data_IF_525302870833
#
_entry.id   IF_525302870833
#
_cell.length_a   1.000
_cell.length_b   1.000
_cell.length_c   1.000
_cell.angle_alpha   90.00
_cell.angle_beta   90.00
_cell.angle_gamma   90.00
#
_symmetry.space_group_name_H-M   'P 1'
#
loop_
_entity.id
_entity.type
_entity.pdbx_description
1 polymer ?
#
# COMPACT_ATOMS: atom_id res chain seq x y z
N UNK A 1 -11.79 -17.60 16.12
CA UNK A 1 -11.77 -16.69 15.70
C UNK A 1 -11.86 -15.45 16.11
N UNK A 2 -11.17 -14.43 16.45
CA UNK A 2 -11.41 -13.07 17.46
C UNK A 2 -11.66 -11.91 16.37
N UNK A 3 -11.20 -12.12 14.96
CA UNK A 3 -11.10 -11.16 14.35
C UNK A 3 -10.61 -10.01 14.16
N UNK A 4 -8.99 -10.35 15.24
CA UNK A 4 -8.41 -9.30 15.69
C UNK A 4 -7.58 -8.63 14.65
N UNK A 5 -6.37 -7.60 15.12
CA UNK A 5 -6.16 -6.53 14.03
C UNK A 5 -4.35 -6.33 14.79
N UNK A 6 -3.88 -6.39 13.87
CA UNK A 6 -2.51 -6.57 14.53
C UNK A 6 -1.89 -4.80 14.11
N UNK A 7 -1.49 -3.99 14.93
CA UNK A 7 -1.14 -2.77 15.10
C UNK A 7 0.39 -2.10 15.07
N UNK A 8 1.05 -1.91 14.43
CA UNK A 8 2.33 -2.03 14.66
C UNK A 8 3.25 -3.42 14.95
N UNK A 9 2.67 -4.81 14.34
CA UNK A 9 3.55 -5.45 15.31
C UNK A 9 2.63 -5.83 16.67
N UNK A 10 1.71 -5.09 17.38
CA UNK A 10 0.92 -5.62 18.21
C UNK A 10 -0.29 -6.54 17.95
N UNK A 11 -1.09 -7.40 18.37
CA UNK A 11 -1.87 -7.77 17.93
C UNK A 11 -3.46 -7.39 19.27
N UNK A 12 -4.51 -7.10 18.65
CA UNK A 12 -5.11 -6.70 19.61
C UNK A 12 -6.02 -7.74 20.57
N UNK A 13 -5.75 -8.62 20.09
CA UNK A 13 -6.28 -10.00 21.07
C UNK A 13 -4.96 -10.30 22.07
N UNK A 14 -3.95 -11.11 21.21
CA UNK A 14 -2.82 -11.85 21.98
C UNK A 14 -1.93 -10.98 22.88
N UNK A 15 -1.66 -9.52 22.41
CA UNK A 15 -1.16 -8.57 23.04
C UNK A 15 -2.25 -7.72 24.64
N UNK A 16 -3.24 -7.48 24.20
CA UNK A 16 -4.14 -6.93 25.20
C UNK A 16 -5.69 -7.32 25.19
N UNK A 17 -6.00 -8.19 24.57
CA UNK A 17 -7.22 -8.99 25.49
C UNK A 17 -8.02 -7.95 24.92
N UNK A 18 -8.14 -7.52 23.25
CA UNK A 18 -9.39 -6.37 23.12
C UNK A 18 -9.96 -7.43 22.19
N UNK A 19 -11.01 -7.77 22.18
CA UNK A 19 -11.96 -7.94 20.88
C UNK A 19 -12.90 -6.88 20.59
N UNK A 20 -13.17 -6.77 18.78
CA UNK A 20 -13.90 -5.70 18.23
C UNK A 20 -15.45 -6.21 18.61
N UNK A 21 -15.91 -5.25 18.93
CA UNK A 21 -17.04 -5.07 19.04
C UNK A 21 -18.30 -5.27 17.74
N UNK A 22 -17.51 -5.55 16.33
CA UNK A 22 -18.46 -6.38 15.04
C UNK A 22 -16.66 -5.95 14.45
N UNK A 23 -17.44 -7.37 13.45
CA UNK A 23 -16.08 -7.60 12.34
C UNK A 23 -15.61 -6.03 12.17
N UNK A 24 -14.14 -5.86 12.02
CA UNK A 24 -13.58 -4.90 12.07
C UNK A 24 -13.43 -4.57 10.28
N UNK A 25 -13.43 -3.24 9.58
CA UNK A 25 -13.48 -2.88 8.15
C UNK A 25 -13.26 -1.37 8.53
N UNK A 26 -12.16 -1.36 7.55
CA UNK A 26 -11.80 -0.07 7.43
C UNK A 26 -12.87 1.09 6.41
N UNK A 27 -13.64 1.73 6.64
CA UNK A 27 -14.31 3.01 5.55
C UNK A 27 -13.40 2.47 4.54
N UNK A 28 -14.35 2.62 3.37
CA UNK A 28 -14.51 3.18 2.08
C UNK A 28 -13.60 4.87 1.62
N UNK A 29 -12.48 4.72 0.77
CA UNK A 29 -12.04 6.07 0.79
C UNK A 29 -12.92 6.93 0.05
N UNK A 30 -13.47 8.31 0.09
CA UNK A 30 -13.98 9.21 -0.90
C UNK A 30 -13.41 9.48 -1.77
N UNK A 31 -13.71 9.77 -2.57
CA UNK A 31 -13.18 10.91 -4.08
C UNK A 31 -12.99 11.54 -3.66
N UNK A 32 -11.37 12.50 -4.00
CA UNK A 32 -11.27 13.99 -4.11
C UNK A 32 -12.36 14.19 -5.34
N UNK A 33 -13.51 14.93 -5.53
CA UNK A 33 -14.10 15.73 -6.65
C UNK A 33 -13.67 17.14 -6.78
N UNK A 34 -13.47 17.80 -7.56
CA UNK A 34 -13.07 19.08 -8.15
C UNK A 34 -13.91 19.65 -9.06
N UNK A 35 -15.27 20.31 -9.23
CA UNK A 35 -16.27 20.75 -9.95
C UNK A 35 -16.16 22.00 -10.17
N UNK A 36 -16.13 22.91 -11.44
CA UNK A 36 -16.48 24.27 -11.79
C UNK A 36 -17.60 24.21 -12.53
N UNK A 37 -18.41 25.37 -11.60
CA UNK A 37 -19.95 25.85 -12.14
C UNK A 37 -19.22 27.06 -13.51
N UNK A 38 -19.84 27.16 -14.29
CA UNK A 38 -20.02 28.30 -15.06
C UNK A 38 -21.30 28.81 -15.12
N UNK A 39 -21.49 30.71 -14.74
CA UNK A 39 -22.51 31.24 -14.63
C UNK A 39 -22.73 31.50 -16.08
N UNK A 40 -24.08 30.94 -15.72
CA UNK A 40 -24.53 31.02 -17.75
C UNK A 40 -24.82 29.49 -18.23
N UNK A 41 -23.84 28.79 -18.06
CA UNK A 41 -24.23 27.38 -18.03
C UNK A 41 -24.48 26.49 -17.50
N UNK A 42 -25.38 25.22 -18.41
CA UNK A 42 -25.78 24.30 -17.66
C UNK A 42 -24.67 23.02 -16.98
N UNK A 43 -24.76 22.63 -16.34
CA UNK A 43 -24.13 21.41 -14.99
C UNK A 43 -22.95 22.11 -14.73
N UNK A 44 -21.78 21.25 -14.55
CA UNK A 44 -20.47 21.50 -13.73
C UNK A 44 -19.93 20.94 -14.85
N UNK A 45 -18.65 21.37 -15.14
CA UNK A 45 -17.13 20.87 -15.65
C UNK A 45 -16.26 20.28 -14.40
N UNK A 46 -15.88 18.64 -14.57
CA UNK A 46 -15.59 17.80 -13.88
C UNK A 46 -13.37 17.88 -14.20
N UNK A 47 -13.03 18.40 -12.80
CA UNK A 47 -11.75 18.50 -13.05
C UNK A 47 -10.94 17.82 -11.81
N UNK A 48 -11.72 16.77 -11.46
CA UNK A 48 -11.32 15.64 -10.47
C UNK A 48 -9.83 14.89 -10.71
N UNK A 49 -9.90 15.01 -12.54
CA UNK A 49 -8.49 13.90 -12.93
C UNK A 49 -7.79 14.57 -13.84
N UNK A 50 -7.75 15.78 -13.91
CA UNK A 50 -8.02 16.09 -15.35
C UNK A 50 -5.53 16.74 -14.90
N UNK A 51 -5.34 16.53 -13.91
CA UNK A 51 -3.86 16.62 -13.06
C UNK A 51 -3.61 15.29 -12.96
N UNK A 52 -3.43 14.29 -12.74
CA UNK A 52 -3.72 12.86 -12.84
C UNK A 52 -3.81 11.66 -14.02
N UNK A 53 -4.67 11.98 -14.47
CA UNK A 53 -5.71 11.09 -15.38
C UNK A 53 -6.40 10.12 -14.75
N UNK A 54 -6.24 10.15 -13.30
CA UNK A 54 -7.19 8.83 -12.74
C UNK A 54 -7.78 9.46 -11.50
N UNK A 55 -8.70 8.60 -10.59
CA UNK A 55 -9.45 8.99 -9.98
C UNK A 55 -8.10 9.31 -8.98
N UNK A 56 -8.19 10.24 -7.50
CA UNK A 56 -7.56 10.55 -6.36
C UNK A 56 -8.60 10.39 -5.45
N UNK A 57 -8.27 9.93 -3.91
CA UNK A 57 -9.24 9.26 -2.98
C UNK A 57 -8.30 10.26 -1.49
N UNK A 58 -9.75 10.61 -0.72
CA UNK A 58 -8.86 10.88 0.55
C UNK A 58 -8.33 9.87 1.43
N UNK A 59 -7.97 9.95 2.35
CA UNK A 59 -7.85 9.01 3.18
C UNK A 59 -9.05 8.16 3.41
N UNK A 60 -8.82 6.89 4.78
CA UNK A 60 -10.05 6.26 5.07
C UNK A 60 -9.88 6.72 6.47
N UNK A 61 -10.99 7.60 6.73
CA UNK A 61 -11.10 7.86 8.52
C UNK A 61 -12.51 6.91 9.03
N UNK A 62 -12.17 6.66 10.28
CA UNK A 62 -13.25 6.03 11.06
C UNK A 62 -12.93 5.74 12.36
N UNK A 63 -13.11 4.60 12.95
CA UNK A 63 -13.29 4.25 14.33
C UNK A 63 -13.38 2.25 14.46
N UNK A 64 -12.75 1.88 15.37
CA UNK A 64 -12.68 0.55 15.56
C UNK A 64 -13.63 0.59 17.41
N UNK A 65 -14.59 0.03 17.52
CA UNK A 65 -14.85 0.05 19.13
C UNK A 65 -14.38 -1.48 19.32
N UNK A 66 -13.75 -1.83 20.79
CA UNK A 66 -13.30 -2.90 21.25
C UNK A 66 -13.82 -3.36 22.64
N UNK A 67 -14.11 -4.44 23.00
CA UNK A 67 -14.58 -4.58 24.26
C UNK A 67 -13.09 -5.07 24.72
N UNK A 68 -13.42 -5.18 25.65
CA UNK A 68 -12.01 -5.32 27.04
C UNK A 68 -12.46 -6.42 27.73
N UNK A 69 -11.23 -7.50 27.28
CA UNK A 69 -11.27 -9.15 27.94
C UNK A 69 -10.26 -9.65 28.84
N UNK A 70 -9.85 -8.14 29.96
CA UNK A 70 -8.46 -8.03 30.10
C UNK A 70 -8.89 -8.21 32.06
N UNK A 71 -8.17 -9.85 32.40
CA UNK A 71 -8.42 -10.16 33.48
C UNK A 71 -7.10 -9.89 34.52
N UNK A 72 -5.76 -9.51 33.34
CA UNK A 72 -4.42 -9.39 34.25
C UNK A 72 -4.11 -8.63 34.71
N UNK A 73 -4.77 -7.49 34.49
CA UNK A 73 -4.38 -6.61 35.15
C UNK A 73 -5.31 -5.19 35.36
N UNK A 74 -5.06 -3.93 35.90
CA UNK A 74 -6.29 -2.90 36.59
C UNK A 74 -6.46 -2.20 35.01
N UNK A 75 -7.36 -2.10 34.38
CA UNK A 75 -8.08 -1.34 33.24
C UNK A 75 -6.64 0.06 32.63
N UNK A 76 -7.41 0.47 33.63
CA UNK A 76 -6.44 2.19 33.76
C UNK A 76 -5.16 2.00 33.25
N UNK A 77 -4.36 0.83 33.46
CA UNK A 77 -2.76 0.31 33.41
C UNK A 77 -2.96 -0.20 31.97
N UNK A 78 -3.71 -1.11 31.73
CA UNK A 78 -3.93 -1.73 30.39
C UNK A 78 -4.49 -0.41 29.24
N UNK A 79 -4.88 0.22 29.56
CA UNK A 79 -5.50 1.54 29.11
C UNK A 79 -3.74 2.47 28.97
N UNK A 80 -3.60 2.92 29.48
CA UNK A 80 -1.94 3.85 29.38
C UNK A 80 -1.25 3.22 28.11
N UNK A 81 -1.06 1.79 28.52
CA UNK A 81 0.07 0.95 28.06
C UNK A 81 -0.59 1.08 26.41
N UNK A 82 -1.68 1.07 26.09
CA UNK A 82 -1.97 1.18 24.59
C UNK A 82 -2.06 2.41 24.47
N UNK A 83 -2.37 3.49 25.03
CA UNK A 83 -2.13 4.82 24.36
C UNK A 83 -0.96 5.45 24.54
N UNK A 84 0.50 5.02 25.00
CA UNK A 84 1.61 4.97 25.03
C UNK A 84 1.74 4.19 23.78
N UNK A 85 1.44 3.07 23.50
CA UNK A 85 2.28 2.66 22.37
C UNK A 85 1.00 3.18 21.00
N UNK A 86 -0.22 3.38 20.75
CA UNK A 86 -1.04 3.87 19.88
C UNK A 86 -1.20 5.46 19.12
N UNK A 87 -1.43 5.88 20.59
CA UNK A 87 -1.79 7.33 20.43
C UNK A 87 -1.02 8.56 19.30
N UNK A 88 -1.63 8.76 18.19
CA UNK A 88 -1.13 9.73 17.36
C UNK A 88 0.33 9.08 16.36
N UNK A 89 0.64 7.63 16.49
CA UNK A 89 1.88 6.98 15.94
C UNK A 89 0.83 6.79 13.92
N UNK A 90 2.29 6.81 13.69
CA UNK A 90 1.31 6.51 12.10
C UNK A 90 2.05 4.45 11.92
N UNK A 91 1.48 4.10 12.08
CA UNK A 91 1.55 2.55 11.96
C UNK A 91 1.06 1.94 10.97
N UNK A 92 1.50 0.12 11.05
CA UNK A 92 0.81 -0.60 9.74
C UNK A 92 -0.16 -1.47 10.66
N UNK A 93 -1.67 -1.38 9.92
CA UNK A 93 -2.68 -2.42 10.73
C UNK A 93 -3.02 -3.38 9.65
N UNK A 94 -2.97 -4.80 10.16
CA UNK A 94 -3.30 -6.12 9.31
C UNK A 94 -4.56 -6.36 10.30
N UNK A 95 -5.63 -6.52 8.99
CA UNK A 95 -6.74 -7.70 9.51
C UNK A 95 -6.39 -8.99 9.67
N UNK A 96 -6.78 -10.25 10.46
CA UNK A 96 -6.76 -11.30 10.66
C UNK A 96 -7.64 -11.55 9.36
N UNK A 97 -8.45 -10.98 9.35
CA UNK A 97 -9.33 -11.29 7.74
C UNK A 97 -9.06 -11.40 6.70
N UNK A 98 -7.60 -10.59 6.44
CA UNK A 98 -7.42 -10.13 5.22
C UNK A 98 -5.45 -9.91 5.56
N UNK A 99 -4.75 -11.36 5.68
CA UNK A 99 -3.88 -10.89 6.21
C UNK A 99 -2.57 -10.89 5.48
N UNK A 100 -2.84 -10.44 4.01
CA UNK A 100 -2.09 -10.24 2.73
C UNK A 100 -2.04 -8.45 2.24
N UNK A 101 -2.90 -8.22 3.13
CA UNK A 101 -2.75 -6.71 3.03
C UNK A 101 -2.66 -5.96 4.42
N UNK A 102 -1.73 -4.59 4.41
CA UNK A 102 -1.80 -3.90 5.22
C UNK A 102 -2.30 -2.47 5.18
N UNK A 103 -2.81 -2.03 5.92
CA UNK A 103 -3.10 -0.55 6.14
C UNK A 103 -1.75 0.55 7.03
N UNK A 104 -1.84 1.68 6.26
CA UNK A 104 -0.81 2.54 6.92
C UNK A 104 -1.18 3.81 7.20
N UNK A 105 -1.56 4.24 8.55
CA UNK A 105 -1.82 5.58 8.72
C UNK A 105 -1.74 5.85 10.42
N UNK A 106 -2.73 6.57 10.93
CA UNK A 106 -2.26 7.42 11.93
C UNK A 106 -3.32 6.50 12.90
N UNK A 107 -3.63 6.07 14.28
CA UNK A 107 -4.06 5.70 15.25
C UNK A 107 -4.24 6.52 16.34
N UNK A 108 -5.15 6.58 16.52
CA UNK A 108 -5.45 7.62 18.20
C UNK A 108 -6.28 6.93 19.01
N UNK A 109 -5.49 6.53 20.46
CA UNK A 109 -6.84 6.38 21.01
C UNK A 109 -7.94 7.28 21.45
N UNK A 110 -8.92 6.79 21.56
CA UNK A 110 -10.28 7.52 21.69
C UNK A 110 -10.82 7.13 23.39
N UNK A 111 -11.99 7.72 23.67
CA UNK A 111 -12.39 7.63 25.24
C UNK A 111 -12.81 6.38 25.35
N UNK A 112 -11.78 6.16 26.47
CA UNK A 112 -12.67 4.71 26.88
C UNK A 112 -13.81 4.76 27.92
N UNK A 113 -14.89 3.56 27.82
CA UNK A 113 -15.82 3.55 28.44
C UNK A 113 -15.84 2.49 29.44
N UNK A 114 -16.02 2.77 30.85
CA UNK A 114 -16.23 1.37 31.75
C UNK A 114 -17.55 1.40 32.44
N UNK A 115 -18.55 0.37 31.91
CA UNK A 115 -19.57 -0.02 32.42
C UNK A 115 -19.59 -1.02 33.52
N UNK A 116 -20.85 -1.09 34.65
CA UNK A 116 -20.44 -1.74 35.24
C UNK A 116 -20.05 -3.61 35.20
N UNK A 117 -20.02 -4.15 33.89
CA UNK A 117 -19.87 -5.61 33.81
C UNK A 117 -18.87 -5.59 32.44
N UNK A 118 -18.64 -4.53 31.57
CA UNK A 118 -17.62 -4.63 30.51
C UNK A 118 -16.83 -3.35 30.67
N UNK A 119 -15.62 -3.04 30.32
CA UNK A 119 -14.85 -2.14 29.80
C UNK A 119 -14.75 -1.91 27.94
N UNK A 120 -15.01 -0.99 27.36
CA UNK A 120 -14.72 -0.44 25.72
C UNK A 120 -13.80 0.49 25.50
N UNK A 121 -12.98 0.38 24.50
CA UNK A 121 -12.06 1.49 24.10
C UNK A 121 -12.21 1.34 22.65
N UNK A 122 -12.06 2.73 22.26
CA UNK A 122 -12.25 3.13 20.58
C UNK A 122 -11.09 4.04 20.25
N UNK A 123 -10.66 2.81 19.23
CA UNK A 123 -9.11 3.57 18.38
C UNK A 123 -10.06 4.27 17.24
N UNK A 124 -9.85 5.37 16.96
CA UNK A 124 -9.90 6.59 15.91
C UNK A 124 -8.76 5.92 14.53
N UNK A 125 -9.38 6.02 13.65
CA UNK A 125 -7.92 5.32 12.59
C UNK A 125 -8.01 6.58 11.30
N UNK A 126 -6.93 7.35 11.28
CA UNK A 126 -6.61 8.10 9.61
C UNK A 126 -5.68 6.99 8.82
N UNK A 127 -6.09 6.33 7.92
CA UNK A 127 -5.17 5.56 7.15
C UNK A 127 -5.30 5.56 5.58
N UNK A 128 -4.44 5.81 4.78
CA UNK A 128 -4.35 5.83 3.24
C UNK A 128 -5.53 5.25 3.00
N UNK A 129 -5.77 5.69 1.38
CA UNK A 129 -6.36 5.18 0.80
C UNK A 129 -6.59 3.59 0.06
N UNK A 130 -5.56 3.25 0.35
CA UNK A 130 -5.33 2.22 -0.35
C UNK A 130 -4.41 1.08 0.64
N UNK A 131 -4.85 -0.43 0.68
CA UNK A 131 -3.90 -1.27 1.39
C UNK A 131 -3.33 -1.66 0.46
N UNK A 132 -2.08 -2.14 1.16
CA UNK A 132 -0.95 -2.85 0.19
C UNK A 132 -0.48 -4.11 0.94
N UNK A 133 -0.36 -4.72 -0.55
CA UNK A 133 0.37 -6.31 -0.43
C UNK A 133 1.71 -6.12 1.11
N UNK A 134 1.48 -7.46 1.79
CA UNK A 134 2.45 -7.34 2.66
C UNK A 134 3.82 -7.74 1.84
N UNK A 135 3.70 -8.72 0.53
CA UNK A 135 4.55 -8.94 -0.29
C UNK A 135 4.95 -7.77 -0.95
N UNK A 136 5.99 -7.48 -1.11
CA UNK A 136 6.89 -6.89 -2.50
C UNK A 136 6.97 -7.34 -3.33
N UNK A 137 7.26 -6.83 -4.94
CA UNK A 137 7.47 -7.21 -6.47
C UNK A 137 9.00 -8.30 -6.50
N UNK A 138 9.75 -7.54 -5.03
CA UNK A 138 11.14 -8.40 -5.48
C UNK A 138 11.25 -9.44 -3.81
N UNK A 139 9.82 -9.71 -3.39
CA UNK A 139 10.08 -10.90 -1.94
C UNK A 139 10.02 -12.19 -3.04
N UNK A 140 10.81 -12.87 -2.20
CA UNK A 140 10.32 -14.66 -2.91
C UNK A 140 8.94 -15.00 -2.78
N UNK A 141 8.47 -15.60 -3.08
CA UNK A 141 7.49 -16.47 -3.11
C UNK A 141 7.23 -17.43 -2.80
N UNK A 142 6.92 -17.58 -1.33
CA UNK A 142 7.02 -19.26 -0.53
C UNK A 142 6.03 -19.75 -0.80
N UNK A 143 5.97 -21.15 -0.84
CA UNK A 143 4.96 -22.26 -0.25
C UNK A 143 4.22 -22.30 -0.13
N UNK A 144 4.91 -22.29 1.84
CA UNK A 144 4.50 -22.63 2.99
C UNK A 144 3.19 -21.62 3.52
N UNK A 145 3.36 -20.43 3.36
CA UNK A 145 2.09 -19.52 4.05
C UNK A 145 1.46 -19.32 2.46
N UNK A 146 0.96 -20.34 1.17
CA UNK A 146 0.42 -20.06 0.07
C UNK A 146 -0.79 -20.48 0.67
N UNK A 147 -1.84 -19.75 0.75
CA UNK A 147 -3.11 -20.17 0.68
C UNK A 147 -4.21 -20.53 -0.63
N UNK A 148 -4.04 -21.69 -1.06
CA UNK A 148 -5.17 -22.03 -2.35
C UNK A 148 -6.15 -21.03 -2.52
N UNK A 149 -6.77 -20.92 -1.86
CA UNK A 149 -8.33 -20.24 -1.64
C UNK A 149 -8.32 -18.85 -2.17
N UNK A 150 -7.00 -17.82 -1.29
CA UNK A 150 -7.33 -16.45 -1.65
C UNK A 150 -5.71 -16.28 -2.05
N UNK A 151 -4.23 -17.30 -2.01
CA UNK A 151 -3.31 -16.54 -2.34
C UNK A 151 -3.15 -16.19 -4.00
N UNK A 152 -2.48 -14.90 -4.16
CA UNK A 152 -1.73 -14.33 -5.38
C UNK A 152 -0.57 -15.03 -5.67
N UNK A 153 0.00 -15.77 -6.65
CA UNK A 153 1.47 -15.89 -6.97
C UNK A 153 1.70 -14.81 -7.78
N UNK A 154 3.00 -14.30 -6.62
CA UNK A 154 3.73 -13.16 -7.49
C UNK A 154 4.63 -13.72 -8.07
N UNK A 155 4.69 -13.73 -9.78
CA UNK A 155 6.21 -13.80 -10.55
C UNK A 155 7.20 -13.18 -9.81
N UNK A 156 8.58 -13.93 -9.90
CA UNK A 156 9.87 -12.57 -9.26
C UNK A 156 10.16 -12.22 -10.55
N UNK A 157 9.21 -11.81 -11.56
CA UNK A 157 9.92 -10.89 -12.88
C UNK A 157 10.67 -9.54 -12.64
N UNK A 158 10.48 -9.36 -11.17
CA UNK A 158 10.82 -7.74 -10.91
C UNK A 158 12.11 -8.06 -10.04
N UNK A 159 12.63 -9.30 -9.83
CA UNK A 159 13.95 -9.20 -9.03
C UNK A 159 15.05 -9.73 -9.76
N UNK A 160 16.11 -9.15 -9.74
CA UNK A 160 17.92 -9.34 -10.27
C UNK A 160 17.13 -9.41 -11.73
N UNK A 161 16.57 -8.21 -12.70
CA UNK A 161 16.29 -8.60 -14.07
C UNK A 161 17.66 -8.36 -15.10
N UNK A 162 17.96 -9.33 -15.25
CA UNK A 162 19.22 -9.33 -16.08
C UNK A 162 19.10 -8.67 -17.36
N UNK A 163 20.15 -7.55 -17.37
CA UNK A 163 20.16 -6.81 -18.36
C UNK A 163 21.62 -6.54 -19.24
N UNK A 164 21.50 -6.60 -20.50
CA UNK A 164 22.65 -6.52 -21.03
C UNK A 164 22.76 -4.98 -22.68
N UNK A 165 23.41 -5.12 -23.74
CA UNK A 165 23.48 -4.44 -24.38
C UNK A 165 22.26 -4.28 -25.65
N UNK A 166 20.89 -5.59 -25.34
CA UNK A 166 20.00 -5.98 -25.81
C UNK A 166 18.73 -5.46 -25.21
N UNK A 167 17.87 -4.64 -25.87
CA UNK A 167 16.72 -4.00 -24.93
C UNK A 167 15.70 -5.23 -24.45
N UNK A 168 15.42 -5.18 -23.29
CA UNK A 168 14.54 -6.20 -22.90
C UNK A 168 13.31 -5.51 -22.07
N UNK A 169 12.29 -6.23 -22.79
CA UNK A 169 10.99 -5.11 -22.32
C UNK A 169 10.29 -6.38 -21.49
N UNK A 170 9.67 -5.61 -20.29
CA UNK A 170 8.63 -5.94 -19.06
C UNK A 170 7.62 -5.35 -19.22
N UNK A 171 7.06 -6.43 -19.58
CA UNK A 171 4.97 -5.78 -19.52
C UNK A 171 4.57 -5.69 -18.39
N UNK A 172 4.42 -4.51 -18.07
CA UNK A 172 3.66 -4.75 -16.54
C UNK A 172 2.24 -4.60 -16.41
N UNK A 173 0.91 -4.63 -17.39
CA UNK A 173 -0.57 -4.81 -17.02
C UNK A 173 -0.39 -6.13 -16.50
N UNK A 174 -0.09 -7.02 -16.91
CA UNK A 174 -0.15 -8.68 -16.47
C UNK A 174 0.68 -8.56 -15.07
N UNK A 175 1.23 -8.26 -14.58
CA UNK A 175 2.15 -8.10 -13.36
C UNK A 175 1.25 -7.39 -12.15
N UNK A 176 0.68 -5.98 -12.22
CA UNK A 176 -0.10 -5.72 -11.27
C UNK A 176 -1.50 -5.15 -11.05
N UNK A 177 -1.76 -5.92 -9.78
CA UNK A 177 -3.48 -5.57 -9.68
C UNK A 177 -3.67 -4.87 -8.91
N UNK A 178 -4.77 -4.08 -9.26
CA UNK A 178 -5.28 -3.21 -8.39
C UNK A 178 -5.31 -1.95 -9.35
N UNK A 179 -5.78 -0.57 -8.30
CA UNK A 179 -6.27 0.60 -8.58
C UNK A 179 -5.07 1.59 -8.16
N UNK A 180 -4.21 1.11 -7.14
CA UNK A 180 -3.34 2.22 -6.57
C UNK A 180 -2.15 2.54 -7.70
N UNK A 181 -2.35 4.08 -8.02
CA UNK A 181 -0.71 4.33 -8.54
C UNK A 181 0.50 4.12 -7.64
N UNK A 182 1.26 3.58 -8.50
CA UNK A 182 2.93 2.91 -7.36
C UNK A 182 4.10 3.65 -8.43
N UNK A 183 5.04 4.36 -7.16
CA UNK A 183 6.10 4.69 -7.66
C UNK A 183 6.87 3.72 -7.43
N UNK A 184 7.46 2.95 -8.29
CA UNK A 184 8.81 1.86 -8.20
C UNK A 184 9.83 2.53 -7.63
N UNK A 185 10.80 1.87 -6.63
CA UNK A 185 11.83 2.18 -6.25
C UNK A 185 12.80 1.08 -7.07
N UNK A 186 13.95 1.75 -7.82
CA UNK A 186 14.85 1.13 -8.83
C UNK A 186 15.78 0.85 -8.24
N UNK A 187 16.21 -0.47 -8.18
CA UNK A 187 17.62 -1.23 -7.28
C UNK A 187 18.86 -1.55 -8.16
N UNK A 188 20.00 -1.07 -8.81
CA UNK A 188 20.46 -1.16 -9.80
C UNK A 188 22.40 -1.32 -9.63
N UNK A 189 22.47 -2.32 -10.08
CA UNK A 189 23.89 -3.27 -9.70
C UNK A 189 24.33 -3.19 -11.38
N UNK A 190 25.55 -2.67 -11.74
CA UNK A 190 26.07 -2.54 -13.64
C UNK A 190 27.44 -2.77 -13.56
N UNK A 191 27.83 -3.30 -14.71
CA UNK A 191 29.05 -2.92 -15.04
C UNK A 191 29.78 -2.19 -15.87
N UNK A 192 28.65 -1.39 -16.39
CA UNK A 192 28.78 -0.25 -17.09
C UNK A 192 29.05 0.92 -16.17
N UNK A 193 29.74 1.68 -16.38
CA UNK A 193 29.91 2.51 -15.65
C UNK A 193 28.82 3.63 -15.67
N UNK A 194 28.61 4.19 -16.61
CA UNK A 194 27.02 5.03 -17.18
C UNK A 194 25.89 4.66 -16.30
N UNK A 195 25.74 2.82 -16.28
CA UNK A 195 24.57 2.14 -16.04
C UNK A 195 23.73 1.93 -16.54
N UNK A 196 21.88 1.96 -16.27
CA UNK A 196 21.26 1.40 -17.16
C UNK A 196 20.10 2.16 -17.75
N UNK A 197 19.77 1.94 -18.85
CA UNK A 197 18.75 2.78 -19.46
C UNK A 197 17.42 1.75 -19.35
N UNK A 198 16.30 2.93 -18.81
CA UNK A 198 15.44 2.59 -18.77
C UNK A 198 14.62 3.72 -19.22
N UNK A 199 13.35 2.65 -20.30
CA UNK A 199 12.35 3.41 -20.77
C UNK A 199 11.00 2.86 -21.07
N UNK A 200 10.30 3.88 -20.00
CA UNK A 200 8.77 3.94 -19.54
C UNK A 200 8.12 4.65 -20.70
N UNK A 201 7.32 3.58 -21.15
CA UNK A 201 6.00 3.41 -22.05
C UNK A 201 4.46 3.02 -21.12
N UNK A 202 3.87 4.45 -21.37
CA UNK A 202 2.56 4.05 -20.68
C UNK A 202 1.82 5.04 -22.33
N UNK A 203 1.40 4.04 -23.17
CA UNK A 203 0.53 4.38 -23.89
C UNK A 203 -0.77 5.17 -23.63
N UNK A 204 -1.79 5.12 -22.43
CA UNK A 204 -2.65 5.46 -21.79
C UNK A 204 -2.72 7.07 -21.23
N UNK A 205 -1.17 7.41 -21.25
CA UNK A 205 -0.88 8.43 -19.97
C UNK A 205 -0.13 9.61 -21.05
N UNK A 206 -0.14 8.78 -22.10
CA UNK A 206 1.13 9.52 -22.93
C UNK A 206 2.19 9.42 -22.89
N UNK A 207 2.66 9.04 -21.86
CA UNK A 207 3.92 8.91 -21.03
C UNK A 207 4.77 7.94 -22.30
N UNK A 208 5.98 8.60 -22.54
CA UNK A 208 7.15 7.76 -23.14
C UNK A 208 8.59 8.88 -22.81
N UNK A 209 9.09 7.80 -21.55
CA UNK A 209 10.18 8.62 -21.03
C UNK A 209 11.31 7.76 -20.97
N UNK A 210 12.84 8.06 -21.43
CA UNK A 210 13.97 7.76 -21.43
C UNK A 210 14.40 8.18 -20.30
N UNK A 211 15.26 7.14 -19.04
CA UNK A 211 16.32 7.78 -18.33
C UNK A 211 17.11 6.80 -17.96
N UNK A 212 18.52 7.03 -17.02
CA UNK A 212 19.95 6.68 -16.77
C UNK A 212 19.40 6.54 -15.56
N UNK A 213 19.84 4.88 -15.30
CA UNK A 213 19.83 4.35 -14.19
C UNK A 213 21.20 4.37 -13.38
N UNK A 214 21.71 5.16 -12.79
CA UNK A 214 23.30 4.89 -12.25
C UNK A 214 23.46 3.86 -11.51
N UNK A 215 24.53 3.15 -11.03
CA UNK A 215 24.39 2.23 -9.75
C UNK A 215 23.87 2.44 -8.58
N UNK A 216 23.02 1.45 -7.66
CA UNK A 216 22.28 2.48 -6.46
C UNK A 216 20.87 2.00 -6.04
N UNK A 217 20.30 3.13 -5.80
CA UNK A 217 18.66 3.03 -5.12
C UNK A 217 18.56 3.98 -5.75
N UNK A 218 17.19 3.97 -6.76
CA UNK A 218 16.82 5.15 -7.07
C UNK A 218 15.13 5.49 -7.66
N UNK A 219 14.45 6.15 -7.50
CA UNK A 219 12.78 6.31 -7.58
C UNK A 219 12.93 7.75 -8.16
N UNK A 220 11.87 7.94 -9.35
CA UNK A 220 11.68 8.26 -10.04
C UNK A 220 9.90 8.75 -9.71
N UNK A 221 9.77 10.16 -9.67
CA UNK A 221 8.40 10.39 -9.31
C UNK A 221 6.85 9.88 -10.58
N UNK A 222 7.51 10.71 -11.43
CA UNK A 222 6.70 10.27 -12.73
C UNK A 222 6.55 9.33 -13.22
N UNK A 223 7.33 7.84 -13.41
CA UNK A 223 7.40 6.99 -13.37
C UNK A 223 6.06 6.20 -12.49
N UNK A 224 4.85 6.28 -13.04
CA UNK A 224 3.99 5.82 -12.04
C UNK A 224 3.28 4.16 -12.84
N UNK A 225 2.80 3.38 -11.59
CA UNK A 225 2.51 2.38 -12.82
C UNK A 225 0.83 1.87 -11.87
N UNK A 226 0.31 1.37 -12.89
CA UNK A 226 -1.42 1.12 -13.06
C UNK A 226 -1.49 -0.41 -12.97
N UNK A 227 -2.45 -1.46 -12.54
CA UNK A 227 -2.52 -2.31 -13.22
C UNK A 227 -3.59 -2.85 -14.42
N UNK A 228 -4.49 -1.59 -14.77
CA UNK A 228 -5.05 -1.57 -15.90
C UNK A 228 -4.23 -0.75 -17.09
N UNK A 229 -3.29 -0.34 -17.23
CA UNK A 229 -2.91 0.41 -17.89
C UNK A 229 -1.57 -0.06 -18.52
N UNK A 230 -1.30 -0.64 -20.08
CA UNK A 230 -0.62 -1.65 -20.62
C UNK A 230 0.74 -0.92 -21.00
N UNK A 231 0.89 -0.41 -19.43
CA UNK A 231 2.78 -0.19 -19.95
C UNK A 231 4.03 -1.03 -19.78
N UNK A 232 4.87 -0.66 -20.36
CA UNK A 232 5.83 -1.55 -20.60
C UNK A 232 7.33 -0.53 -19.98
N UNK A 233 7.94 -1.36 -19.61
CA UNK A 233 9.37 -1.27 -19.35
C UNK A 233 10.43 -1.85 -20.06
N UNK A 234 11.54 -1.07 -20.69
CA UNK A 234 12.43 -1.61 -21.44
C UNK A 234 13.78 -1.15 -21.01
N UNK A 235 14.99 -2.26 -20.65
CA UNK A 235 16.14 -2.12 -19.68
C UNK A 235 17.06 -2.60 -20.79
N UNK A 236 18.15 -1.49 -20.89
CA UNK A 236 19.72 -1.92 -21.86
C UNK A 236 20.74 -1.15 -20.74
N UNK A 237 21.66 -2.07 -21.00
CA UNK A 237 23.36 -1.07 -21.17
C UNK A 237 23.73 -0.75 -22.64
N UNK A 238 24.68 0.47 -22.70
CA UNK A 238 25.62 0.77 -23.81
C UNK A 238 26.23 -0.42 -24.23
N UNK A 239 27.29 -0.83 -22.45
CA UNK A 239 27.86 -1.69 -22.83
C UNK A 239 27.96 -2.63 -21.53
N UNK A 240 28.63 -3.70 -21.82
CA UNK A 240 28.49 -4.99 -20.74
C UNK A 240 27.17 -5.42 -20.09
N UNK A 241 26.82 -5.67 -19.10
CA UNK A 241 25.88 -5.88 -17.90
C UNK A 241 25.99 -5.61 -17.09
N UNK A 242 24.55 -5.94 -16.47
CA UNK A 242 23.79 -5.72 -15.18
C UNK A 242 22.50 -6.02 -14.84
N UNK A 243 22.19 -5.73 -13.41
CA UNK A 243 20.60 -6.07 -13.15
C UNK A 243 19.71 -4.75 -12.74
N UNK A 244 19.07 -5.57 -12.86
CA UNK A 244 17.75 -4.28 -11.95
C UNK A 244 16.74 -4.83 -11.16
N UNK A 245 16.28 -4.24 -10.36
CA UNK A 245 15.20 -4.96 -9.14
C UNK A 245 14.59 -3.96 -9.17
N UNK A 246 12.79 -4.14 -9.67
CA UNK A 246 12.30 -2.76 -9.61
C UNK A 246 10.61 -3.23 -8.56
N UNK A 247 11.32 -2.46 -7.33
CA UNK A 247 10.61 -2.55 -6.39
C UNK A 247 9.23 -1.69 -5.40
N UNK A 248 8.49 -2.63 -5.49
CA UNK A 248 7.08 -1.90 -5.38
C UNK A 248 6.23 -2.95 -4.47
N UNK A 249 5.12 -2.18 -4.20
CA UNK A 249 4.05 -3.02 -3.47
C UNK A 249 2.65 -3.13 -4.22
N UNK A 250 2.15 -3.95 -4.54
CA UNK A 250 0.77 -4.34 -5.42
C UNK A 250 -0.41 -3.12 -4.10
N UNK A 251 -1.42 -2.65 -4.44
CA UNK A 251 -2.29 -1.69 -3.98
C UNK A 251 -3.87 -1.75 -4.35
N UNK A 252 -4.75 -2.10 -2.85
CA UNK A 252 -6.01 -2.04 -3.78
C UNK A 252 -6.89 -1.08 -2.91
N UNK A 253 -7.83 -0.92 -3.22
CA UNK A 253 -9.00 0.11 -2.52
C UNK A 253 -9.66 -1.04 -1.93
#
# INVERSE_FOLDING_TARGET
MYHSITIGGKNTWDDWRLVPASRPVFNPPAQKVKTLEIPGGDGVIDLSQSLTGYPVYQNRTGSIEFIVMNDFKPWHMAYSDIMDYLHGQKLRAVLEDDPEYFYEGRFTVNVWKSEKDWSRIIIDYDVGPYKWSVLSSTDDWLWDPFNFQNGVIHPAVFKDIAVTTEVRAVKLAALLFGRAPVCPVFRVSSSDKRGVHIRFINPTLGLDETKLLPDGVIQFPEFVFFGDLGATLELWCDTGTGSVSVDFRQGRL
#
